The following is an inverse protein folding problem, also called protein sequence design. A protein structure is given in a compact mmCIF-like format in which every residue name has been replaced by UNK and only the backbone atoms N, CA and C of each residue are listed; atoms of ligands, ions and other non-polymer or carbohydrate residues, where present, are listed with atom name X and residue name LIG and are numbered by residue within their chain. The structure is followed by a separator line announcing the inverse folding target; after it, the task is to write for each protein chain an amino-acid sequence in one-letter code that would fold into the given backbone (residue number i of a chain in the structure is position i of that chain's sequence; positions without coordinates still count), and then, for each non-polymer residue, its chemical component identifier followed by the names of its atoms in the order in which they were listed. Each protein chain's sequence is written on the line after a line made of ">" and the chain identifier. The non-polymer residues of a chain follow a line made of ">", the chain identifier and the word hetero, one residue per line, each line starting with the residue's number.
data_IF_329424281369
#
_entry.id   IF_329424281369
#
_cell.length_a   1.000
_cell.length_b   1.000
_cell.length_c   1.000
_cell.angle_alpha   90.00
_cell.angle_beta   90.00
_cell.angle_gamma   90.00
#
_symmetry.space_group_name_H-M   'P 1'
#
loop_
_entity.id
_entity.type
_entity.pdbx_description
1 polymer ?
#
# COMPACT_ATOMS: atom_id res chain seq x y z
N UNK A 1 11.70 16.50 -1.96
CA UNK A 1 10.59 15.03 -2.21
C UNK A 1 9.31 15.91 -1.72
N UNK A 2 8.36 15.66 -2.70
CA UNK A 2 7.04 16.13 -2.18
C UNK A 2 5.77 14.87 -2.35
N UNK A 3 4.96 14.76 -1.30
CA UNK A 3 4.16 13.62 -0.50
C UNK A 3 2.61 14.33 -1.55
N UNK A 4 2.25 13.41 -1.99
CA UNK A 4 0.97 13.13 -2.49
C UNK A 4 -0.17 12.42 -1.61
N UNK A 5 -1.18 12.44 -1.65
CA UNK A 5 -2.17 11.28 -1.07
C UNK A 5 -2.62 11.27 -2.55
N UNK A 6 -3.07 9.81 -2.89
CA UNK A 6 -3.69 9.07 -4.23
C UNK A 6 -4.50 7.75 -3.32
N UNK A 7 -5.73 7.52 -3.82
CA UNK A 7 -6.33 6.35 -3.38
C UNK A 7 -5.47 5.23 -4.15
N UNK A 8 -5.77 4.56 -3.00
CA UNK A 8 -4.55 3.18 -3.31
C UNK A 8 -5.47 1.67 -4.43
N UNK A 9 -6.89 2.28 -4.56
CA UNK A 9 -7.32 1.94 -5.57
C UNK A 9 -6.92 1.86 -7.35
N UNK A 10 -5.84 3.19 -7.40
CA UNK A 10 -5.42 3.93 -8.76
C UNK A 10 -4.10 3.05 -8.65
N UNK A 11 -3.68 2.18 -7.67
CA UNK A 11 -2.18 1.91 -7.89
C UNK A 11 -1.97 0.66 -8.32
N UNK A 12 -1.33 0.01 -9.31
CA UNK A 12 -1.48 -1.10 -9.78
C UNK A 12 0.22 -1.83 -9.24
N UNK A 13 -0.04 -2.71 -8.44
CA UNK A 13 1.18 -3.73 -8.46
C UNK A 13 1.29 -5.00 -9.03
N UNK A 14 2.25 -4.92 -9.54
CA UNK A 14 2.91 -5.94 -10.92
C UNK A 14 3.57 -7.51 -9.85
N UNK A 15 3.52 -7.18 -8.60
CA UNK A 15 3.72 -8.24 -7.50
C UNK A 15 2.81 -8.97 -7.15
N UNK A 16 2.16 -9.98 -7.35
CA UNK A 16 1.19 -10.87 -6.39
C UNK A 16 1.39 -11.13 -4.82
N UNK A 17 -0.03 -11.13 -4.61
CA UNK A 17 0.53 -11.04 -3.17
C UNK A 17 1.10 -12.62 -2.62
N UNK A 18 1.08 -13.68 -3.36
CA UNK A 18 1.88 -15.00 -3.09
C UNK A 18 3.39 -14.94 -3.05
N UNK A 19 3.94 -13.48 -3.43
CA UNK A 19 5.70 -13.36 -3.86
C UNK A 19 5.76 -12.75 -2.32
N UNK A 20 4.50 -12.12 -1.49
CA UNK A 20 4.84 -11.57 -0.16
C UNK A 20 3.99 -12.60 0.79
N UNK A 21 3.95 -13.48 0.70
CA UNK A 21 2.94 -14.09 1.71
C UNK A 21 4.13 -14.75 2.84
N UNK A 22 5.27 -14.37 2.70
CA UNK A 22 6.12 -14.90 3.63
C UNK A 22 6.59 -13.77 4.74
N UNK A 23 6.02 -12.25 4.28
CA UNK A 23 5.82 -11.10 5.39
C UNK A 23 4.58 -11.08 6.00
N UNK A 24 3.51 -12.23 5.70
CA UNK A 24 2.26 -11.88 6.21
C UNK A 24 2.30 -10.75 7.68
N UNK A 25 2.88 -11.52 8.61
CA UNK A 25 3.16 -10.74 10.37
C UNK A 25 3.20 -9.37 9.95
N UNK A 26 4.38 -8.93 9.07
CA UNK A 26 4.74 -7.30 8.55
C UNK A 26 3.58 -6.74 8.22
N UNK A 27 2.84 -7.57 6.97
CA UNK A 27 1.51 -6.88 6.56
C UNK A 27 0.40 -6.41 7.72
N UNK A 28 0.39 -7.25 8.60
CA UNK A 28 -0.32 -7.15 9.21
C UNK A 28 -0.42 -6.23 10.35
N UNK A 29 1.25 -6.22 10.91
CA UNK A 29 1.47 -5.27 11.96
C UNK A 29 1.03 -3.76 11.41
N UNK A 30 1.71 -3.78 10.09
CA UNK A 30 1.51 -2.33 9.43
C UNK A 30 0.23 -1.84 9.26
N UNK A 31 -0.76 -3.01 8.75
CA UNK A 31 -2.36 -2.45 8.60
C UNK A 31 -2.81 -2.22 10.11
N UNK A 32 -2.50 -2.90 11.33
CA UNK A 32 -2.99 -2.43 12.62
C UNK A 32 -2.45 -0.87 12.52
N UNK A 33 -0.83 -0.92 12.53
CA UNK A 33 -0.44 0.54 12.48
C UNK A 33 -0.81 1.59 11.69
N UNK A 34 -1.28 1.51 10.67
CA UNK A 34 -1.76 2.39 9.59
C UNK A 34 -3.28 2.77 10.13
N UNK A 35 -4.42 1.85 10.85
CA UNK A 35 -5.67 1.85 11.71
C UNK A 35 -4.93 2.75 12.73
N UNK A 36 -4.26 2.60 13.99
CA UNK A 36 -3.57 3.23 15.40
C UNK A 36 -3.53 4.41 14.53
N UNK A 37 -3.03 4.72 13.91
CA UNK A 37 -2.43 6.35 13.30
C UNK A 37 -3.14 7.03 12.49
N UNK A 38 -4.23 6.49 12.00
CA UNK A 38 -5.16 7.33 11.45
C UNK A 38 -3.96 7.87 9.85
N UNK A 39 -3.14 6.86 9.51
CA UNK A 39 -2.59 7.58 8.53
C UNK A 39 -1.54 6.55 8.26
N UNK A 40 -0.65 7.03 6.93
CA UNK A 40 0.38 5.61 6.18
C UNK A 40 1.76 6.89 7.13
N UNK A 41 2.62 5.28 7.70
CA UNK A 41 3.73 6.11 8.46
C UNK A 41 5.44 5.71 7.76
N UNK A 42 5.12 4.50 6.58
CA UNK A 42 5.99 4.26 5.18
C UNK A 42 5.10 4.44 4.15
N UNK A 43 5.28 5.70 3.03
CA UNK A 43 4.96 5.87 1.80
C UNK A 43 5.28 5.43 0.66
N UNK A 44 4.53 5.01 -0.21
CA UNK A 44 5.10 3.88 -1.37
C UNK A 44 5.30 4.85 -2.50
N UNK A 45 6.50 3.87 -3.18
CA UNK A 45 6.85 4.78 -4.90
C UNK A 45 6.31 4.55 -5.64
N UNK A 46 5.47 5.49 -6.53
CA UNK A 46 4.76 5.13 -7.31
C UNK A 46 4.82 5.96 -8.65
N UNK A 47 4.82 5.41 -9.87
CA UNK A 47 5.11 6.52 -11.00
C UNK A 47 3.70 5.95 -11.77
N UNK A 48 3.31 7.48 -12.09
CA UNK A 48 2.09 8.14 -12.49
C UNK A 48 2.01 7.44 -14.14
N UNK A 49 1.00 6.67 -14.73
CA UNK A 49 1.05 5.83 -15.95
C UNK A 49 -0.37 6.51 -16.80
N UNK A 50 -1.32 7.62 -15.90
CA UNK A 50 -2.28 7.96 -16.76
C UNK A 50 -3.05 9.34 -15.76
N UNK A 51 -4.12 9.26 -16.31
CA UNK A 51 -4.91 10.27 -15.24
C UNK A 51 -5.57 9.29 -13.99
N UNK A 52 -5.32 9.33 -12.81
CA UNK A 52 -5.47 8.74 -11.93
C UNK A 52 -4.60 7.20 -12.06
N UNK A 53 -4.54 6.97 -12.35
CA UNK A 53 -3.31 5.87 -12.30
C UNK A 53 -1.91 5.45 -12.57
N UNK A 54 -1.27 4.86 -11.27
CA UNK A 54 -0.76 4.66 -10.74
C UNK A 54 0.26 3.38 -11.16
N UNK A 55 1.40 2.91 -11.36
CA UNK A 55 1.99 2.02 -10.82
C UNK A 55 3.28 2.10 -10.04
N UNK A 56 3.00 0.82 -8.62
CA UNK A 56 3.74 0.30 -7.89
C UNK A 56 5.17 0.42 -8.19
N UNK A 57 6.09 0.91 -7.90
CA UNK A 57 7.74 1.63 -7.80
C UNK A 57 8.47 0.52 -6.88
N UNK A 58 8.01 0.99 -5.93
CA UNK A 58 8.72 0.42 -4.46
C UNK A 58 7.73 0.09 -3.60
N UNK A 59 7.60 -0.59 -2.51
CA UNK A 59 6.89 -0.51 -1.03
C UNK A 59 5.37 -1.69 -1.02
N UNK A 60 5.82 -3.09 -1.62
CA UNK A 60 4.97 -4.14 -1.95
C UNK A 60 4.26 -4.58 -0.97
N UNK A 61 4.99 -4.42 0.68
CA UNK A 61 4.63 -4.91 1.52
C UNK A 61 3.48 -4.05 2.69
N UNK A 62 4.17 -2.65 1.97
CA UNK A 62 3.16 -1.29 2.58
C UNK A 62 1.80 -1.45 1.68
N UNK A 63 1.92 -1.62 0.20
CA UNK A 63 0.69 -2.09 -0.36
C UNK A 63 0.10 -2.67 -0.02
N UNK A 64 0.25 -3.81 -0.34
CA UNK A 64 -0.67 -5.02 0.80
C UNK A 64 -1.11 -4.67 1.92
N UNK A 65 -0.33 -3.79 2.32
CA UNK A 65 -0.86 -3.74 4.22
C UNK A 65 -1.78 -2.57 4.50
N UNK A 66 -1.86 -1.09 3.25
CA UNK A 66 -3.00 -0.50 3.16
C UNK A 66 -4.49 -1.28 2.28
N UNK A 67 -4.01 -2.38 1.18
CA UNK A 67 -5.39 -3.17 0.83
C UNK A 67 -5.81 -3.94 1.81
N UNK A 68 -5.01 -4.23 3.01
CA UNK A 68 -5.56 -5.10 4.00
C UNK A 68 -6.72 -4.16 4.87
N UNK A 69 -6.06 -3.06 4.71
CA UNK A 69 -6.93 -1.78 6.12
C UNK A 69 -8.26 -1.91 5.72
N UNK A 70 -8.27 -1.29 4.05
CA UNK A 70 -9.61 -1.20 3.49
C UNK A 70 -10.88 -2.36 3.32
N UNK A 71 -9.74 -3.60 3.73
CA UNK A 71 -10.98 -4.73 4.54
C UNK A 71 -11.29 -4.83 5.69
N UNK A 72 -10.42 -4.26 6.61
CA UNK A 72 -10.75 -4.51 8.03
C UNK A 72 -11.69 -3.24 8.66
N UNK A 73 -11.52 -1.83 7.99
CA UNK A 73 -12.44 -0.87 8.00
C UNK A 73 -12.46 -0.06 6.45
N UNK A 74 -13.74 -0.91 6.01
CA UNK A 74 -14.07 -0.30 4.98
C UNK A 74 -14.60 1.03 4.19
#
# INVERSE_FOLDING_TARGET
>A
MDFFLIDVDTIKCSIPYSKVQDYERQIDRLANLILDSEGIINPVFVKKIGSNSYELVYGEIEYYAMIKVGKIDP
#
